data_IF_016413761555
#
_entry.id   IF_016413761555
#
_cell.length_a   1.000
_cell.length_b   1.000
_cell.length_c   1.000
_cell.angle_alpha   90.00
_cell.angle_beta   90.00
_cell.angle_gamma   90.00
#
_symmetry.space_group_name_H-M   'P 1'
#
loop_
_entity.id
_entity.type
_entity.pdbx_description
1 polymer ?
#
# COMPACT_ATOMS: atom_id res chain seq x y z
N UNK A 1 2.66 20.92 -25.77
CA UNK A 1 1.64 20.54 -25.00
C UNK A 1 1.12 18.67 -25.05
N UNK A 2 1.23 18.63 -26.52
CA UNK A 2 0.94 17.30 -27.04
C UNK A 2 1.13 15.99 -26.29
N UNK A 3 2.81 15.98 -25.81
CA UNK A 3 3.50 15.22 -25.31
C UNK A 3 3.18 14.32 -23.91
N UNK A 4 2.84 15.32 -23.38
CA UNK A 4 2.55 15.37 -22.18
C UNK A 4 0.93 15.04 -21.42
N UNK A 5 -0.05 15.08 -22.53
CA UNK A 5 -1.29 14.51 -22.65
C UNK A 5 -1.02 12.96 -23.05
N UNK A 6 -0.81 12.75 -24.02
CA UNK A 6 -0.10 11.32 -24.28
C UNK A 6 0.62 10.59 -23.24
N UNK A 7 1.49 10.96 -22.72
CA UNK A 7 2.02 10.13 -21.45
C UNK A 7 1.20 10.16 -20.37
N UNK A 8 0.34 11.05 -20.18
CA UNK A 8 -0.42 11.06 -19.18
C UNK A 8 -1.66 9.78 -19.32
N UNK A 9 -2.17 9.76 -20.38
CA UNK A 9 -2.98 8.62 -21.13
C UNK A 9 -2.61 7.05 -21.03
N UNK A 10 -1.60 6.99 -21.35
CA UNK A 10 -0.79 5.86 -21.43
C UNK A 10 -0.26 5.08 -19.99
N UNK A 11 0.17 5.86 -19.02
CA UNK A 11 -0.02 5.52 -17.91
C UNK A 11 -1.22 5.10 -17.02
N UNK A 12 -2.36 6.05 -16.99
CA UNK A 12 -3.83 6.02 -16.82
C UNK A 12 -4.12 4.49 -17.56
N UNK A 13 -4.41 4.11 -18.93
CA UNK A 13 -4.26 2.71 -19.61
C UNK A 13 -3.60 1.70 -18.46
N UNK A 14 -2.22 2.02 -18.31
CA UNK A 14 -1.69 0.72 -17.48
C UNK A 14 -2.05 0.56 -16.37
N UNK A 15 -2.13 1.43 -15.57
CA UNK A 15 -2.54 1.31 -14.18
C UNK A 15 -4.09 0.66 -14.25
N UNK A 16 -4.84 1.04 -14.97
CA UNK A 16 -6.15 0.30 -15.45
C UNK A 16 -5.87 -1.03 -15.78
N UNK A 17 -5.39 -1.24 -16.74
CA UNK A 17 -5.29 -2.47 -16.85
C UNK A 17 -4.44 -3.54 -15.95
N UNK A 18 -3.29 -2.98 -15.38
CA UNK A 18 -2.60 -3.98 -14.11
C UNK A 18 -3.89 -4.15 -12.95
N UNK A 19 -4.39 -3.22 -12.84
CA UNK A 19 -5.77 -3.44 -11.39
C UNK A 19 -7.14 -4.60 -12.17
N UNK A 20 -7.14 -4.45 -13.39
CA UNK A 20 -8.25 -5.16 -14.08
C UNK A 20 -7.47 -6.53 -13.85
N UNK A 21 -6.23 -6.76 -14.38
CA UNK A 21 -5.69 -8.08 -14.66
C UNK A 21 -5.62 -8.57 -12.96
N UNK A 22 -4.95 -7.69 -12.24
CA UNK A 22 -5.07 -8.19 -10.60
C UNK A 22 -6.66 -8.56 -10.29
N UNK A 23 -7.21 -7.87 -10.63
CA UNK A 23 -9.12 -8.02 -9.99
C UNK A 23 -9.31 -9.54 -10.92
N UNK A 24 -9.34 -9.59 -11.86
CA UNK A 24 -9.41 -11.48 -12.34
C UNK A 24 -8.80 -12.26 -11.46
N UNK A 25 -7.44 -12.11 -11.33
CA UNK A 25 -6.75 -13.14 -10.82
C UNK A 25 -6.97 -13.11 -9.58
N UNK A 26 -7.77 -12.24 -8.55
CA UNK A 26 -8.02 -12.41 -7.36
C UNK A 26 -9.92 -12.88 -7.24
N UNK A 27 -10.29 -12.65 -8.00
CA UNK A 27 -11.67 -13.60 -8.31
C UNK A 27 -11.58 -14.85 -7.66
N UNK A 28 -10.71 -15.67 -8.46
CA UNK A 28 -10.01 -16.71 -8.16
C UNK A 28 -9.44 -17.47 -7.41
N UNK A 29 -9.24 -15.86 -5.61
CA UNK A 29 -8.22 -16.31 -4.50
C UNK A 29 -9.33 -17.56 -3.40
N UNK A 30 -8.64 -18.09 -3.30
CA UNK A 30 -9.30 -18.85 -2.04
C UNK A 30 -8.68 -18.23 -0.75
N UNK A 31 -9.26 -18.75 0.65
CA UNK A 31 -9.05 -18.41 1.92
C UNK A 31 -8.09 -19.68 1.91
N UNK A 32 -7.24 -18.67 3.09
CA UNK A 32 -6.28 -19.13 3.74
C UNK A 32 -6.37 -19.86 5.07
N UNK A 33 -5.79 -20.99 5.65
CA UNK A 33 -5.98 -21.77 6.89
C UNK A 33 -6.47 -19.95 7.72
N UNK A 34 -5.69 -19.36 7.69
CA UNK A 34 -5.48 -18.72 8.88
C UNK A 34 -6.82 -17.08 8.57
N UNK A 35 -7.05 -17.64 7.46
CA UNK A 35 -8.72 -16.78 6.60
C UNK A 35 -9.89 -17.53 7.41
N UNK A 36 -9.74 -18.39 7.68
CA UNK A 36 -10.71 -19.59 8.74
C UNK A 36 -10.96 -19.62 9.98
N UNK A 37 -9.81 -19.97 10.51
CA UNK A 37 -9.26 -19.79 11.93
C UNK A 37 -10.36 -18.17 11.87
N UNK A 38 -10.14 -17.28 11.75
CA UNK A 38 -10.38 -15.71 12.28
C UNK A 38 -12.07 -15.91 11.79
N UNK A 39 -12.37 -16.64 10.52
CA UNK A 39 -14.38 -16.41 10.53
C UNK A 39 -14.68 -17.77 11.62
N UNK A 40 -13.92 -18.52 12.24
CA UNK A 40 -14.61 -19.67 13.02
C UNK A 40 -14.42 -18.62 14.09
N UNK A 41 -13.57 -17.79 14.75
CA UNK A 41 -13.64 -16.85 16.00
C UNK A 41 -14.65 -16.13 16.37
N UNK A 42 -15.09 -15.77 15.19
CA UNK A 42 -16.19 -14.87 15.52
C UNK A 42 -17.53 -15.38 14.26
N UNK A 43 -18.81 -14.85 15.30
CA UNK A 43 -19.82 -15.73 14.67
C UNK A 43 -20.50 -14.73 13.81
N UNK A 44 -20.66 -13.38 13.93
CA UNK A 44 -20.95 -12.38 13.34
C UNK A 44 -20.56 -11.45 13.11
N UNK A 45 -20.78 -10.83 11.89
CA UNK A 45 -20.11 -9.41 11.44
C UNK A 45 -20.54 -8.25 12.15
N UNK A 46 -19.81 -7.24 13.34
CA UNK A 46 -20.35 -6.30 13.84
C UNK A 46 -19.05 -5.10 14.13
N UNK A 47 -19.31 -4.07 14.21
CA UNK A 47 -18.64 -2.95 14.45
C UNK A 47 -17.70 -3.64 15.59
N UNK A 48 -18.47 -3.43 16.48
CA UNK A 48 -18.12 -4.48 17.95
C UNK A 48 -16.85 -5.31 18.20
N UNK A 49 -17.26 -6.28 17.53
CA UNK A 49 -16.70 -7.61 17.00
C UNK A 49 -14.90 -7.36 16.44
N UNK A 50 -15.30 -6.51 15.51
CA UNK A 50 -14.19 -5.76 14.45
C UNK A 50 -13.37 -5.29 16.03
N UNK A 51 -13.59 -3.90 16.60
CA UNK A 51 -13.32 -3.22 17.08
C UNK A 51 -12.38 -4.27 18.25
N UNK A 52 -12.85 -5.43 19.06
CA UNK A 52 -12.55 -6.13 20.19
C UNK A 52 -11.61 -7.27 19.69
N UNK A 53 -11.78 -7.28 18.38
CA UNK A 53 -10.43 -8.35 17.81
C UNK A 53 -9.34 -7.51 17.17
N UNK A 54 -9.88 -6.14 16.89
CA UNK A 54 -8.29 -5.22 16.56
C UNK A 54 -7.99 -4.74 17.81
N UNK A 55 -7.98 -4.94 19.24
CA UNK A 55 -7.63 -4.19 20.15
C UNK A 55 -6.75 -6.03 20.94
N UNK A 56 -8.06 -6.38 21.06
CA UNK A 56 -7.30 -7.78 21.85
C UNK A 56 -6.50 -9.34 21.02
N UNK A 57 -6.29 -8.74 19.93
CA UNK A 57 -5.33 -9.58 18.95
C UNK A 57 -3.88 -9.48 19.60
N UNK A 58 -3.66 -8.30 20.35
CA UNK A 58 -2.25 -8.26 21.27
C UNK A 58 -0.72 -7.79 20.14
N UNK A 59 -1.33 -7.40 19.09
CA UNK A 59 0.37 -7.47 18.32
C UNK A 59 0.38 -5.95 17.74
N UNK A 60 -0.43 -5.02 17.86
CA UNK A 60 -0.20 -3.52 18.35
C UNK A 60 -0.84 -3.43 16.45
N UNK A 61 -1.27 -4.10 16.00
CA UNK A 61 -1.61 -4.23 14.53
C UNK A 61 -3.26 -3.15 14.02
N UNK A 62 -3.56 -2.63 14.97
CA UNK A 62 -4.70 -2.28 15.02
C UNK A 62 -5.57 -1.77 13.59
N UNK A 63 -4.91 -1.08 12.46
CA UNK A 63 -5.53 -0.99 11.56
C UNK A 63 -5.68 -1.95 10.62
N UNK A 64 -4.68 -2.92 10.73
CA UNK A 64 -4.33 -4.21 9.96
C UNK A 64 -5.14 -5.32 10.74
N UNK A 65 -5.86 -5.22 11.52
CA UNK A 65 -6.41 -6.19 12.08
C UNK A 65 -7.71 -6.01 11.82
N UNK A 66 -8.21 -4.44 12.10
CA UNK A 66 -9.61 -4.18 11.34
C UNK A 66 -10.14 -4.48 10.34
N UNK A 67 -9.21 -4.28 9.81
CA UNK A 67 -9.15 -4.38 7.80
C UNK A 67 -9.34 -5.83 7.50
N UNK A 68 -8.77 -6.56 8.22
CA UNK A 68 -8.12 -7.90 8.22
C UNK A 68 -9.67 -8.69 8.39
N UNK A 69 -10.01 -8.16 9.47
CA UNK A 69 -11.56 -8.41 10.06
C UNK A 69 -12.67 -7.92 9.06
N UNK A 70 -12.65 -7.07 8.52
CA UNK A 70 -14.05 -7.10 7.41
C UNK A 70 -13.79 -7.35 6.05
N UNK A 71 -12.46 -7.95 5.86
CA UNK A 71 -11.59 -8.67 4.83
C UNK A 71 -12.25 -10.19 4.59
N UNK A 72 -12.24 -10.86 6.05
CA UNK A 72 -12.55 -11.73 5.74
C UNK A 72 -14.11 -12.45 5.97
N UNK A 73 -14.87 -11.44 6.27
CA UNK A 73 -16.22 -11.40 6.34
C UNK A 73 -17.17 -10.86 4.91
N UNK A 74 -16.29 -9.96 4.11
CA UNK A 74 -17.02 -8.95 2.87
C UNK A 74 -16.14 -10.30 1.99
N UNK A 75 -16.21 -11.08 1.03
CA UNK A 75 -15.63 -11.61 -0.14
C UNK A 75 -14.77 -10.40 -1.05
N UNK A 76 -16.10 -9.75 -1.65
CA UNK A 76 -16.23 -8.83 -2.49
C UNK A 76 -15.18 -7.59 -2.05
N UNK A 77 -14.84 -6.73 -1.06
CA UNK A 77 -13.93 -6.48 0.24
C UNK A 77 -12.96 -6.52 -0.43
N UNK A 78 -12.08 -7.85 -0.61
CA UNK A 78 -11.20 -8.20 -0.45
C UNK A 78 -10.44 -8.67 -1.90
N UNK A 79 -11.80 -8.76 -2.89
CA UNK A 79 -11.96 -9.20 -4.49
C UNK A 79 -10.94 -7.66 -5.10
N UNK A 80 -11.65 -6.70 -4.33
CA UNK A 80 -11.59 -5.25 -4.53
C UNK A 80 -10.23 -4.37 -4.11
N UNK A 81 -9.82 -4.89 -2.79
CA UNK A 81 -8.99 -4.55 -2.73
C UNK A 81 -7.79 -4.85 -2.44
N UNK A 82 -7.41 -6.28 -2.43
CA UNK A 82 -6.14 -7.10 -2.76
C UNK A 82 -5.10 -6.30 -4.41
N UNK A 83 -5.99 -6.02 -5.03
CA UNK A 83 -5.62 -5.12 -6.76
C UNK A 83 -5.70 -4.04 -6.64
N UNK A 84 -6.42 -3.49 -5.63
CA UNK A 84 -6.21 -2.06 -5.21
C UNK A 84 -4.63 -1.63 -4.50
N UNK A 85 -4.54 -2.66 -3.22
CA UNK A 85 -2.88 -2.49 -2.87
C UNK A 85 -1.98 -2.70 -3.88
N UNK A 86 -1.79 -3.60 -4.72
CA UNK A 86 -0.71 -4.00 -5.21
C UNK A 86 -0.87 -3.07 -6.53
N UNK A 87 -1.98 -2.72 -7.01
CA UNK A 87 -1.85 -1.68 -8.07
C UNK A 87 -1.19 -0.08 -7.75
N UNK A 88 -1.69 0.49 -6.62
CA UNK A 88 -0.80 1.37 -5.63
C UNK A 88 -0.14 1.46 -5.59
N UNK A 89 1.01 0.23 -5.06
CA UNK A 89 2.33 -0.32 -4.93
C UNK A 89 2.77 0.08 -5.89
N UNK A 90 2.83 -0.46 -7.15
CA UNK A 90 3.53 -0.63 -8.87
C UNK A 90 3.24 1.19 -9.22
N UNK A 91 1.93 1.72 -9.03
CA UNK A 91 1.87 2.98 -9.65
C UNK A 91 2.86 4.36 -8.94
N UNK A 92 3.20 4.02 -7.22
CA UNK A 92 3.85 5.02 -6.41
C UNK A 92 5.12 4.58 -6.83
N UNK A 93 5.71 3.28 -7.21
CA UNK A 93 7.01 2.88 -7.78
C UNK A 93 7.19 3.45 -8.78
N UNK A 94 6.44 3.39 -9.58
CA UNK A 94 7.01 3.87 -11.19
C UNK A 94 6.85 5.27 -10.57
N UNK A 95 6.19 5.95 -10.30
CA UNK A 95 5.91 7.76 -10.03
C UNK A 95 7.42 8.07 -9.15
N UNK A 96 7.83 7.60 -8.23
CA UNK A 96 8.57 7.74 -7.37
C UNK A 96 9.75 7.87 -7.63
N UNK A 97 10.16 6.59 -8.53
CA UNK A 97 11.44 6.24 -9.15
C UNK A 97 11.33 7.01 -10.89
N UNK A 98 10.22 7.64 -10.89
CA UNK A 98 10.52 8.40 -12.14
C UNK A 98 10.33 7.30 -13.70
N UNK A 99 9.72 6.18 -13.42
CA UNK A 99 10.03 5.15 -14.33
C UNK A 99 9.32 5.46 -15.93
N UNK A 100 10.23 6.04 -16.64
CA UNK A 100 10.01 6.72 -18.40
C UNK A 100 9.79 5.54 -19.36
N UNK A 101 10.45 5.02 -19.60
CA UNK A 101 10.06 3.39 -20.41
C UNK A 101 8.96 2.95 -20.17
N UNK A 102 8.26 2.35 -21.03
CA UNK A 102 7.11 1.56 -21.12
C UNK A 102 7.68 -0.04 -20.78
N UNK A 103 8.03 -0.41 -21.22
CA UNK A 103 8.96 -1.35 -20.99
C UNK A 103 9.38 -1.78 -19.78
N UNK A 104 10.23 -0.93 -19.00
CA UNK A 104 10.40 -0.69 -17.69
C UNK A 104 9.53 -0.73 -17.00
N UNK A 105 8.59 0.06 -16.91
CA UNK A 105 7.04 0.08 -16.04
C UNK A 105 5.75 -1.45 -16.13
N UNK A 106 6.06 -2.19 -17.56
CA UNK A 106 5.46 -3.82 -17.07
C UNK A 106 6.99 -4.40 -16.61
N UNK A 107 7.90 -4.04 -17.12
CA UNK A 107 9.17 -4.90 -16.16
C UNK A 107 8.64 -4.68 -14.20
N UNK A 108 8.61 -3.81 -13.89
CA UNK A 108 8.01 -3.62 -12.49
C UNK A 108 6.80 -3.95 -12.09
N UNK A 109 5.68 -3.70 -13.21
CA UNK A 109 4.82 -4.22 -12.75
C UNK A 109 5.06 -6.22 -12.44
N UNK A 110 5.50 -6.76 -13.43
CA UNK A 110 5.24 -8.05 -13.55
C UNK A 110 6.67 -8.41 -12.56
N UNK A 111 7.46 -7.80 -12.15
CA UNK A 111 8.39 -8.50 -11.10
C UNK A 111 7.41 -8.40 -9.48
N UNK A 112 6.35 -7.76 -9.39
CA UNK A 112 5.61 -7.16 -8.25
C UNK A 112 4.46 -8.36 -8.31
N UNK A 113 4.06 -8.32 -9.69
CA UNK A 113 2.78 -9.74 -9.85
C UNK A 113 3.08 -10.96 -10.12
N UNK A 114 4.16 -11.55 -10.61
CA UNK A 114 5.21 -12.36 -10.70
C UNK A 114 5.94 -12.80 -9.61
N UNK A 115 5.75 -13.23 -8.54
CA UNK A 115 6.44 -13.68 -7.54
C UNK A 115 6.84 -14.90 -7.66
N UNK A 116 7.64 -16.03 -7.30
CA UNK A 116 7.08 -17.17 -7.26
C UNK A 116 5.93 -18.13 -6.89
N UNK A 117 5.56 -19.16 -6.73
CA UNK A 117 4.50 -19.11 -6.78
C UNK A 117 4.65 -19.41 -5.42
N UNK A 118 5.48 -19.84 -4.78
CA UNK A 118 5.42 -20.02 -2.60
C UNK A 118 5.14 -18.65 -2.50
N UNK A 119 5.79 -17.58 -2.84
CA UNK A 119 5.55 -16.37 -2.32
C UNK A 119 3.90 -15.86 -2.58
N UNK A 120 4.31 -16.19 -3.58
CA UNK A 120 2.35 -15.68 -4.14
C UNK A 120 1.44 -16.39 -3.06
N UNK A 121 1.17 -17.52 -2.85
CA UNK A 121 0.38 -18.64 -1.94
C UNK A 121 0.54 -17.95 -0.94
N UNK A 122 1.34 -17.57 -0.03
CA UNK A 122 1.80 -16.89 1.46
C UNK A 122 1.74 -15.51 1.43
N UNK A 123 1.78 -15.05 0.75
CA UNK A 123 2.10 -12.75 0.34
C UNK A 123 1.16 -12.47 0.23
N UNK A 124 0.32 -13.06 -1.23
CA UNK A 124 -0.77 -12.26 -1.80
C UNK A 124 -2.29 -12.95 -1.71
N UNK A 125 -2.16 -14.48 -1.82
CA UNK A 125 -3.12 -15.14 -1.43
C UNK A 125 -4.19 -14.90 -0.02
N UNK A 126 -2.91 -15.01 0.81
CA UNK A 126 -3.57 -15.15 2.19
C UNK A 126 -3.68 -13.09 2.62
N UNK A 127 -4.87 -13.12 3.40
CA UNK A 127 -5.32 -12.20 3.73
C UNK A 127 -4.16 -11.37 5.10
N UNK A 128 -3.96 -12.04 6.04
CA UNK A 128 -3.37 -11.67 7.11
C UNK A 128 -1.60 -11.13 5.96
N UNK A 129 -1.32 -11.67 5.76
CA UNK A 129 -0.06 -11.36 4.60
C UNK A 129 -0.20 -10.03 4.11
N UNK A 130 -0.94 -9.58 2.95
CA UNK A 130 -1.54 -8.68 2.07
C UNK A 130 -1.70 -7.59 2.84
N UNK A 131 -2.00 -7.49 4.00
CA UNK A 131 -2.82 -6.72 5.46
C UNK A 131 -1.81 -6.14 6.08
N UNK A 132 -0.95 -6.99 6.26
CA UNK A 132 0.22 -6.86 7.79
C UNK A 132 1.58 -6.49 6.70
N UNK A 133 1.48 -6.82 5.65
CA UNK A 133 3.43 -6.31 5.48
C UNK A 133 2.78 -6.07 3.44
N UNK A 134 1.96 -6.11 2.60
CA UNK A 134 1.91 -5.49 1.33
C UNK A 134 1.10 -4.05 1.16
N UNK A 135 0.36 -4.14 2.61
CA UNK A 135 -0.78 -2.57 2.37
C UNK A 135 0.23 -1.55 3.33
N UNK A 136 1.29 -2.05 4.12
CA UNK A 136 1.88 -1.22 4.51
C UNK A 136 3.28 -0.58 4.04
N UNK A 137 3.73 -1.12 3.11
CA UNK A 137 4.55 -1.05 1.75
C UNK A 137 4.06 -0.03 1.09
N UNK A 138 3.19 -0.65 0.19
CA UNK A 138 2.03 0.98 0.12
C UNK A 138 2.31 1.79 0.06
N UNK A 139 1.72 1.81 1.55
CA UNK A 139 1.81 3.37 2.16
C UNK A 139 2.93 3.87 2.39
N UNK A 140 3.87 3.29 2.20
CA UNK A 140 5.32 4.13 2.34
C UNK A 140 5.65 4.44 1.29
N UNK A 141 5.15 3.77 -0.22
CA UNK A 141 5.30 4.53 -1.34
C UNK A 141 4.44 5.45 -1.72
N UNK A 142 3.02 5.47 -1.09
CA UNK A 142 2.29 6.49 -1.34
C UNK A 142 3.10 7.73 -0.23
N UNK A 143 3.63 7.72 1.00
CA UNK A 143 4.06 9.01 1.59
C UNK A 143 5.34 9.78 0.80
N UNK A 144 6.37 8.44 0.02
CA UNK A 144 7.25 9.08 -1.15
C UNK A 144 6.84 9.70 -1.70
N UNK A 145 5.60 9.18 -2.28
CA UNK A 145 4.54 9.73 -3.51
C UNK A 145 4.52 11.08 -3.34
N UNK A 146 3.90 11.02 -2.45
CA UNK A 146 2.98 12.17 -1.56
C UNK A 146 4.20 13.74 -1.42
N UNK A 147 5.80 13.48 -0.61
CA UNK A 147 6.33 14.33 -0.21
C UNK A 147 6.72 14.81 -1.84
N UNK A 148 7.08 13.86 -2.93
CA UNK A 148 7.31 14.27 -4.36
C UNK A 148 6.56 15.42 -4.82
N UNK A 149 5.45 15.10 -4.50
CA UNK A 149 3.92 16.25 -5.23
C UNK A 149 4.22 17.46 -4.24
N UNK A 150 4.14 17.17 -3.14
CA UNK A 150 3.85 18.12 -2.69
C UNK A 150 4.89 19.59 -2.88
N UNK A 151 6.50 18.85 -2.66
CA UNK A 151 7.75 19.74 -3.50
C UNK A 151 7.53 20.57 -4.32
N UNK A 152 6.41 19.85 -5.57
CA UNK A 152 5.98 20.49 -6.90
C UNK A 152 4.87 21.36 -6.76
N UNK A 153 4.21 21.99 -5.91
CA UNK A 153 2.59 22.30 -5.76
C UNK A 153 2.63 23.76 -4.57
N UNK A 154 1.55 25.10 -5.18
CA UNK A 154 1.62 25.95 -4.77
C UNK A 154 1.03 26.07 -3.18
N UNK A 155 1.54 26.73 -2.31
CA UNK A 155 1.58 27.10 -0.89
C UNK A 155 -0.25 25.97 -0.21
N UNK A 156 -1.22 26.96 -0.58
CA UNK A 156 -2.37 26.05 -0.11
C UNK A 156 -2.58 24.57 -0.67
N UNK A 157 -2.31 24.29 -1.82
CA UNK A 157 -2.47 22.88 -1.80
C UNK A 157 -1.20 22.24 -0.85
N UNK A 158 -0.32 22.12 -0.82
CA UNK A 158 0.91 21.81 0.02
C UNK A 158 0.17 21.71 1.64
N UNK A 159 -0.41 22.46 2.39
CA UNK A 159 -1.28 22.37 3.28
C UNK A 159 -2.25 20.98 3.23
N UNK A 160 -3.02 20.62 2.03
CA UNK A 160 -3.57 19.75 2.57
C UNK A 160 -3.15 18.58 2.40
N UNK A 161 -2.10 18.34 1.61
CA UNK A 161 -1.01 16.93 1.17
C UNK A 161 0.03 16.91 2.63
N UNK A 162 0.43 17.97 3.38
CA UNK A 162 0.77 17.73 4.71
C UNK A 162 0.07 16.89 5.43
N UNK A 163 -1.35 17.23 5.48
CA UNK A 163 -2.58 16.60 6.57
C UNK A 163 -2.55 15.32 6.24
N UNK A 164 -3.06 14.68 4.87
CA UNK A 164 -3.49 13.90 3.78
C UNK A 164 -1.76 12.99 4.67
N UNK A 165 -0.40 13.58 4.32
CA UNK A 165 1.06 12.72 4.33
C UNK A 165 1.00 12.68 5.90
N UNK A 166 0.47 13.34 6.79
CA UNK A 166 0.45 13.12 8.34
C UNK A 166 -0.16 12.20 8.85
N UNK A 167 -2.03 11.98 8.22
CA UNK A 167 -2.67 10.47 8.59
C UNK A 167 -2.16 9.34 7.76
N UNK A 168 -1.53 9.29 6.64
CA UNK A 168 -0.84 8.22 6.26
C UNK A 168 0.30 7.78 7.03
N UNK A 169 1.10 8.50 7.43
CA UNK A 169 2.18 8.04 8.22
C UNK A 169 1.46 7.94 9.70
N UNK A 170 0.27 8.31 10.20
CA UNK A 170 -0.13 7.91 11.57
C UNK A 170 -0.83 6.26 11.19
N UNK A 171 -1.43 6.34 10.22
CA UNK A 171 -1.95 4.90 10.01
C UNK A 171 -1.46 4.18 10.03
N UNK A 172 0.05 3.79 9.02
CA UNK A 172 1.12 2.86 8.59
C UNK A 172 1.52 2.29 10.16
N UNK A 173 2.03 3.14 10.79
CA UNK A 173 2.01 2.81 12.75
C UNK A 173 1.47 1.53 13.24
N UNK A 174 0.08 2.01 12.56
CA UNK A 174 -0.71 0.59 13.52
C UNK A 174 -1.03 -0.39 12.17
N UNK A 175 -0.46 0.06 11.51
CA UNK A 175 -0.55 -1.71 10.60
C UNK A 175 0.45 -2.64 10.25
N UNK A 176 1.50 -2.28 11.02
CA UNK A 176 2.92 -3.09 11.28
C UNK A 176 4.31 -2.70 12.18
N UNK A 177 4.34 -2.97 12.75
CA UNK A 177 5.75 -2.41 13.86
C UNK A 177 6.94 -2.64 13.26
N UNK A 178 7.32 -3.08 12.25
CA UNK A 178 8.18 -3.99 11.71
C UNK A 178 7.99 -2.75 10.12
N UNK A 179 7.22 -1.93 9.47
CA UNK A 179 6.93 -1.28 8.40
C UNK A 179 7.40 -0.07 9.51
N UNK A 180 6.79 0.06 10.44
CA UNK A 180 7.47 1.57 11.50
C UNK A 180 8.64 1.96 11.73
N UNK A 181 9.18 0.50 11.67
CA UNK A 181 10.85 0.83 12.28
C UNK A 181 11.64 1.36 10.95
N UNK A 182 11.26 0.23 9.45
CA UNK A 182 11.79 0.54 8.31
C UNK A 182 11.45 2.29 7.70
N UNK A 183 10.31 2.75 8.29
CA UNK A 183 9.82 4.02 7.80
C UNK A 183 10.66 5.47 8.49
N UNK A 184 10.81 4.41 9.86
CA UNK A 184 11.15 5.20 10.56
C UNK A 184 12.82 5.85 10.30
N UNK A 185 13.84 4.45 9.80
CA UNK A 185 15.14 4.55 9.43
C UNK A 185 15.21 4.96 8.55
N UNK A 186 14.53 4.70 7.16
CA UNK A 186 14.66 5.18 6.18
C UNK A 186 14.33 6.83 5.82
N UNK A 187 13.34 7.43 7.12
CA UNK A 187 13.54 8.96 7.25
C UNK A 187 14.66 9.93 8.19
N UNK A 188 14.76 8.94 8.96
CA UNK A 188 16.20 9.27 9.69
C UNK A 188 17.39 9.35 8.38
N UNK A 189 17.62 8.14 7.88
CA UNK A 189 18.57 8.13 6.84
C UNK A 189 18.71 9.40 5.48
N UNK A 190 17.22 9.75 5.15
CA UNK A 190 16.98 10.95 3.96
C UNK A 190 17.22 12.07 5.13
N UNK A 191 17.06 12.26 6.51
CA UNK A 191 17.77 13.51 6.85
C UNK A 191 19.01 13.96 6.85
N UNK A 192 19.81 12.55 7.49
CA UNK A 192 21.13 12.53 7.65
C UNK A 192 21.83 12.47 6.45
N UNK A 193 21.11 12.09 5.10
CA UNK A 193 21.77 12.08 4.23
C UNK A 193 21.48 13.66 3.16
N UNK A 194 20.32 14.20 3.60
CA UNK A 194 20.22 15.56 3.16
C UNK A 194 21.03 16.79 3.60
N UNK A 195 21.08 16.65 5.19
CA UNK A 195 22.03 17.71 5.88
C UNK A 195 23.28 17.47 5.59
N UNK A 196 24.13 16.09 5.04
CA UNK A 196 25.76 16.04 4.92
C UNK A 196 25.83 16.33 3.35
N UNK A 197 24.37 16.08 2.48
CA UNK A 197 25.07 16.66 1.09
C UNK A 197 24.66 18.06 0.98
N UNK A 198 23.31 18.58 1.79
CA UNK A 198 22.94 19.97 0.99
C UNK A 198 23.82 21.13 2.25
N UNK A 199 23.92 20.92 3.39
CA UNK A 199 24.46 21.07 4.69
C UNK A 199 23.87 22.28 5.13
N UNK A 200 22.49 22.18 4.68
CA UNK A 200 20.70 22.98 5.10
C UNK A 200 19.62 21.92 5.66
N UNK A 201 19.63 22.92 6.67
CA UNK A 201 17.77 22.56 7.68
C UNK A 201 17.09 23.49 6.68
N UNK A 202 16.57 23.04 5.86
CA UNK A 202 15.02 23.94 5.13
C UNK A 202 14.17 23.06 6.49
N UNK A 203 13.44 23.83 7.35
CA UNK A 203 12.84 23.97 8.24
C UNK A 203 11.40 24.29 7.45
#
# INVERSE_FOLDING_TARGET
>A
MKTTTKRNYENTLLIFFIYALLFIVFLFNFFDTDDYSMQTSYSALSIANGLDFSIHYGNGRFIGNLALYYFNFYPITRMVFKPMVLTVLIGCIIYVFEIKKLWLKIATALLIIMPSSGFYAKCYSSNPCIMNYVAPLANIFVCFALMKIIGRKKKKMRLLLYTVLFIASICMQFYSENATVIFLATAVFLIAYKYFTEKKFEA
#
